data_IF_465334026889
#
_entry.id   IF_465334026889
#
_cell.length_a   1.000
_cell.length_b   1.000
_cell.length_c   1.000
_cell.angle_alpha   90.00
_cell.angle_beta   90.00
_cell.angle_gamma   90.00
#
_symmetry.space_group_name_H-M   'P 1'
#
loop_
_entity.id
_entity.type
_entity.pdbx_description
1 polymer ?
#
# COMPACT_ATOMS: atom_id res chain seq x y z
N UNK A 1 20.15 30.70 -9.68
CA UNK A 1 20.39 31.25 -8.60
C UNK A 1 19.68 31.53 -7.43
N UNK A 2 19.77 31.60 -6.00
CA UNK A 2 18.85 31.83 -5.48
C UNK A 2 17.36 30.59 -5.07
N UNK A 3 17.86 29.45 -4.27
CA UNK A 3 16.85 28.63 -3.75
C UNK A 3 16.64 29.55 -2.34
N UNK A 4 15.50 29.53 -1.61
CA UNK A 4 14.67 29.85 0.02
C UNK A 4 14.73 28.40 0.28
N UNK A 5 15.28 27.87 0.83
CA UNK A 5 14.89 26.93 1.47
C UNK A 5 14.00 27.59 3.08
N UNK A 6 12.70 26.98 3.41
CA UNK A 6 11.71 27.21 4.50
C UNK A 6 11.33 26.18 5.45
N UNK A 7 12.24 25.81 6.31
CA UNK A 7 12.21 24.90 7.58
C UNK A 7 10.55 25.26 7.76
N UNK A 8 9.81 23.97 8.18
CA UNK A 8 8.88 23.98 9.02
C UNK A 8 9.49 22.76 9.57
N UNK A 9 9.55 23.27 11.17
CA UNK A 9 9.41 22.35 11.89
C UNK A 9 8.53 23.12 13.17
N UNK A 10 7.65 22.43 13.72
CA UNK A 10 6.91 22.83 15.21
C UNK A 10 5.91 24.08 15.56
N UNK A 11 4.35 24.05 15.63
CA UNK A 11 3.97 24.31 16.35
C UNK A 11 2.77 23.47 16.49
N UNK A 12 2.36 22.33 17.68
CA UNK A 12 1.07 22.00 17.83
C UNK A 12 0.69 23.32 19.23
N UNK A 13 -0.04 23.48 18.94
CA UNK A 13 -0.81 24.51 20.22
C UNK A 13 -2.59 23.94 20.44
N UNK A 14 -3.37 23.59 21.45
CA UNK A 14 -4.22 23.61 22.17
C UNK A 14 -5.55 23.20 21.67
N UNK A 15 -6.03 22.77 22.57
CA UNK A 15 -7.88 22.64 23.02
C UNK A 15 -8.66 21.82 22.42
N UNK A 16 -9.28 20.87 23.34
CA UNK A 16 -10.76 20.38 23.41
C UNK A 16 -10.78 19.59 24.68
N UNK A 17 -11.00 19.61 25.88
CA UNK A 17 -12.38 19.44 26.54
C UNK A 17 -13.46 18.99 26.66
N UNK A 18 -13.40 18.05 27.83
CA UNK A 18 -14.63 17.11 28.26
C UNK A 18 -16.12 17.15 27.90
N UNK A 19 -16.78 15.83 27.83
CA UNK A 19 -18.25 15.80 28.39
C UNK A 19 -17.84 14.18 27.95
N UNK A 20 -18.32 13.32 28.34
CA UNK A 20 -19.89 13.31 29.35
C UNK A 20 -19.89 11.37 28.83
N UNK A 21 -20.26 10.84 30.25
CA UNK A 21 -20.42 9.08 30.18
C UNK A 21 -21.93 9.22 29.54
N UNK A 22 -22.41 8.09 29.35
CA UNK A 22 -23.53 7.61 29.49
C UNK A 22 -23.55 6.10 30.16
N UNK A 23 -24.10 5.31 31.05
CA UNK A 23 -24.21 4.00 31.24
C UNK A 23 -25.31 3.12 30.49
N UNK A 24 -24.29 2.10 30.52
CA UNK A 24 -25.14 0.80 29.55
C UNK A 24 -25.28 -0.16 29.99
N UNK A 25 -26.72 -0.63 30.02
CA UNK A 25 -27.54 -1.58 30.87
C UNK A 25 -26.43 -3.20 30.58
N UNK A 26 -26.66 -4.08 31.92
CA UNK A 26 -26.34 -5.47 31.20
C UNK A 26 -28.32 -6.43 31.02
N UNK A 27 -27.76 -6.70 29.38
CA UNK A 27 -28.19 -7.66 29.07
C UNK A 27 -27.94 -9.16 29.28
N UNK A 28 -28.37 -9.82 30.11
CA UNK A 28 -27.69 -11.40 30.22
C UNK A 28 -29.11 -11.97 28.99
N UNK A 29 -27.34 -12.80 28.12
CA UNK A 29 -28.48 -13.38 26.77
C UNK A 29 -28.48 -15.18 27.50
N UNK A 30 -28.72 -16.02 27.81
CA UNK A 30 -28.83 -17.29 27.73
C UNK A 30 -28.65 -17.82 26.23
N UNK A 31 -26.74 -18.66 26.38
CA UNK A 31 -26.42 -19.22 25.20
C UNK A 31 -27.32 -20.79 25.96
N UNK A 32 -27.82 -21.67 24.78
CA UNK A 32 -28.22 -23.00 24.92
C UNK A 32 -27.00 -23.70 24.19
N UNK A 33 -26.66 -24.98 25.00
CA UNK A 33 -25.43 -25.92 24.28
C UNK A 33 -26.31 -26.86 23.08
N UNK A 34 -25.62 -26.48 22.16
CA UNK A 34 -25.70 -27.38 20.77
C UNK A 34 -24.18 -28.46 21.04
N UNK A 35 -24.19 -29.52 19.83
CA UNK A 35 -23.35 -30.56 20.35
C UNK A 35 -21.78 -30.18 19.73
N UNK A 36 -20.79 -30.43 19.72
CA UNK A 36 -19.64 -30.21 19.41
C UNK A 36 -18.85 -31.62 18.28
N UNK A 37 -19.20 -31.58 17.55
CA UNK A 37 -18.83 -32.79 16.31
C UNK A 37 -17.21 -32.45 15.93
N UNK A 38 -16.29 -33.31 16.50
CA UNK A 38 -15.08 -33.43 16.05
C UNK A 38 -14.58 -33.37 15.30
N UNK A 39 -14.25 -32.20 14.10
CA UNK A 39 -13.35 -32.22 12.90
C UNK A 39 -11.96 -32.00 13.01
N UNK A 40 -10.81 -33.23 12.64
CA UNK A 40 -9.33 -32.34 12.58
C UNK A 40 -9.23 -31.01 12.16
N UNK A 41 -8.23 -30.27 12.39
CA UNK A 41 -7.74 -28.94 11.14
C UNK A 41 -7.36 -29.49 9.82
N UNK A 42 -7.55 -28.81 9.02
CA UNK A 42 -6.64 -28.72 7.99
C UNK A 42 -5.18 -28.48 7.68
N UNK A 43 -4.57 -29.36 7.14
CA UNK A 43 -3.09 -29.42 7.33
C UNK A 43 -2.10 -27.66 7.00
N UNK A 44 -1.03 -27.61 7.48
CA UNK A 44 -0.60 -26.19 7.32
C UNK A 44 0.01 -26.67 6.00
N UNK A 45 0.07 -24.98 5.04
CA UNK A 45 0.58 -25.61 3.49
C UNK A 45 2.15 -25.26 3.74
N UNK A 46 3.07 -26.29 2.90
CA UNK A 46 4.10 -26.54 3.00
C UNK A 46 5.43 -24.79 2.89
N UNK A 47 6.07 -24.72 4.29
CA UNK A 47 6.69 -23.32 3.51
C UNK A 47 7.91 -23.81 3.32
N UNK A 48 8.16 -23.11 2.35
CA UNK A 48 9.01 -22.68 1.26
C UNK A 48 9.72 -21.85 1.96
N UNK A 49 11.30 -23.16 2.29
CA UNK A 49 12.50 -22.62 2.02
C UNK A 49 13.61 -22.19 0.85
N UNK A 50 13.27 -20.85 0.51
CA UNK A 50 14.12 -20.39 -0.77
C UNK A 50 14.51 -18.77 0.08
N UNK A 51 15.76 -19.56 0.99
CA UNK A 51 17.01 -18.60 1.38
C UNK A 51 18.22 -18.93 0.14
N UNK A 52 18.41 -18.12 -0.92
CA UNK A 52 19.70 -18.42 -1.51
C UNK A 52 20.78 -17.85 -0.64
N UNK A 53 21.54 -18.96 -0.40
CA UNK A 53 23.23 -18.52 0.12
C UNK A 53 23.77 -17.37 0.20
N UNK A 54 24.35 -17.00 1.25
CA UNK A 54 24.81 -16.13 1.46
C UNK A 54 26.01 -16.70 2.87
N UNK A 55 26.08 -17.54 2.63
CA UNK A 55 27.35 -18.32 3.51
C UNK A 55 28.77 -17.76 3.50
N UNK A 56 29.09 -16.59 3.99
CA UNK A 56 30.70 -15.84 4.24
C UNK A 56 30.62 -15.89 6.16
N UNK A 57 31.36 -16.74 6.20
CA UNK A 57 32.64 -16.41 7.77
C UNK A 57 31.68 -15.98 8.59
N UNK A 58 31.73 -17.18 9.85
CA UNK A 58 31.74 -17.36 11.28
C UNK A 58 32.61 -18.36 11.49
N UNK A 59 33.64 -18.55 11.10
CA UNK A 59 34.91 -19.29 11.79
C UNK A 59 35.11 -18.72 12.98
N UNK A 60 34.56 -19.23 14.49
CA UNK A 60 35.06 -19.11 16.00
C UNK A 60 37.04 -19.95 15.61
N UNK A 61 37.68 -18.46 15.68
CA UNK A 61 38.89 -18.55 16.36
C UNK A 61 39.31 -19.38 17.33
N UNK A 62 39.55 -20.60 17.59
CA UNK A 62 40.11 -21.15 18.79
C UNK A 62 41.85 -20.96 18.70
N UNK A 63 42.44 -20.06 19.19
CA UNK A 63 43.85 -19.60 19.36
C UNK A 63 44.09 -21.05 20.73
N UNK A 64 44.40 -22.49 19.90
CA UNK A 64 45.39 -23.13 21.08
C UNK A 64 46.70 -22.48 21.05
N UNK A 65 46.82 -22.37 22.71
CA UNK A 65 48.31 -22.13 23.28
C UNK A 65 48.26 -23.69 23.82
N UNK A 66 49.76 -23.92 23.36
CA UNK A 66 50.71 -25.16 24.04
C UNK A 66 51.27 -24.46 25.58
N UNK A 67 51.06 -25.58 26.14
CA UNK A 67 52.18 -25.02 27.42
C UNK A 67 52.42 -26.72 27.62
N UNK A 68 53.57 -26.78 27.72
CA UNK A 68 54.71 -28.19 28.48
C UNK A 68 54.41 -28.20 30.24
N UNK A 69 54.54 -29.81 30.15
CA UNK A 69 54.49 -30.59 31.28
C UNK A 69 55.49 -29.32 32.58
N UNK A 70 54.72 -29.61 33.52
CA UNK A 70 55.70 -29.92 34.89
C UNK A 70 55.18 -30.84 35.97
N UNK A 71 55.41 -31.66 36.55
CA UNK A 71 54.95 -32.19 37.49
C UNK A 71 55.00 -31.85 38.84
N UNK A 72 54.10 -32.05 39.61
CA UNK A 72 54.39 -31.79 41.04
C UNK A 72 52.53 -32.00 42.25
N UNK A 73 53.08 -33.06 43.14
CA UNK A 73 51.53 -33.31 44.16
C UNK A 73 51.16 -31.72 44.97
N UNK A 74 50.02 -31.94 44.55
CA UNK A 74 49.01 -31.17 45.93
C UNK A 74 47.52 -31.07 45.40
N UNK A 75 46.70 -31.13 45.74
CA UNK A 75 45.73 -31.70 45.93
C UNK A 75 45.12 -30.15 46.10
N UNK A 76 44.55 -29.11 45.29
CA UNK A 76 43.80 -28.20 45.14
C UNK A 76 42.47 -28.68 45.25
N UNK A 77 41.91 -28.60 45.65
CA UNK A 77 39.85 -28.40 45.60
C UNK A 77 39.90 -27.49 44.66
N UNK A 78 39.65 -27.27 43.31
CA UNK A 78 39.00 -26.68 42.13
C UNK A 78 38.35 -25.55 42.87
N UNK A 79 37.75 -24.49 42.88
CA UNK A 79 36.67 -23.72 43.71
C UNK A 79 35.27 -23.95 42.59
N UNK A 80 35.14 -24.50 41.69
CA UNK A 80 34.23 -24.38 40.86
C UNK A 80 34.13 -25.78 40.29
N UNK A 81 33.69 -26.50 41.30
CA UNK A 81 32.98 -28.19 41.37
C UNK A 81 31.73 -27.90 41.33
N UNK A 82 30.93 -27.60 39.97
CA UNK A 82 29.80 -27.54 39.71
C UNK A 82 29.08 -29.39 39.89
N UNK A 83 27.93 -29.01 40.97
CA UNK A 83 27.88 -30.51 41.46
C UNK A 83 26.27 -30.51 40.66
N UNK A 84 26.78 -31.26 39.85
CA UNK A 84 25.65 -31.89 38.80
C UNK A 84 24.75 -33.17 39.72
N UNK A 85 23.34 -32.57 39.67
CA UNK A 85 22.58 -33.63 40.09
C UNK A 85 21.31 -34.42 38.97
N UNK A 86 21.95 -35.64 38.61
CA UNK A 86 20.79 -35.61 37.34
C UNK A 86 19.96 -36.84 37.89
N UNK A 87 18.31 -36.51 37.43
CA UNK A 87 17.32 -37.14 37.80
C UNK A 87 17.09 -38.00 36.71
N UNK A 88 17.01 -39.27 36.81
CA UNK A 88 16.62 -39.98 35.89
C UNK A 88 15.14 -40.57 36.08
N UNK A 89 14.08 -40.08 34.99
CA UNK A 89 12.44 -40.65 35.18
C UNK A 89 12.03 -41.76 34.27
N UNK A 90 11.63 -42.64 34.45
CA UNK A 90 11.13 -43.96 33.64
C UNK A 90 9.48 -43.92 33.49
N UNK A 91 9.00 -43.15 32.29
CA UNK A 91 7.90 -43.55 32.20
C UNK A 91 7.40 -44.28 30.78
N UNK A 92 6.16 -44.57 31.39
CA UNK A 92 5.71 -45.64 30.22
C UNK A 92 4.90 -44.97 29.52
N UNK A 93 4.98 -44.98 28.00
CA UNK A 93 3.85 -44.31 27.19
C UNK A 93 4.00 -45.40 25.57
N UNK A 94 2.38 -45.57 26.31
CA UNK A 94 2.13 -46.83 24.82
C UNK A 94 3.05 -47.80 25.02
N UNK A 95 2.63 -48.49 26.16
CA UNK A 95 2.95 -49.68 25.96
C UNK A 95 4.69 -50.03 26.71
N UNK A 96 5.78 -48.94 25.92
CA UNK A 96 7.16 -48.68 25.49
C UNK A 96 7.74 -47.44 27.02
N UNK A 97 9.08 -48.71 27.47
CA UNK A 97 9.37 -47.43 28.61
C UNK A 97 10.82 -46.90 28.09
N UNK A 98 10.04 -45.24 28.14
CA UNK A 98 10.78 -44.32 27.85
C UNK A 98 11.56 -43.90 29.15
N UNK A 99 12.64 -43.49 29.25
CA UNK A 99 13.55 -42.70 30.26
C UNK A 99 13.96 -41.44 29.85
N UNK A 100 13.40 -40.35 30.59
CA UNK A 100 13.81 -38.79 30.56
C UNK A 100 14.97 -38.56 31.67
N UNK A 101 15.77 -38.37 31.48
CA UNK A 101 17.00 -37.77 32.25
C UNK A 101 17.29 -36.46 32.25
N UNK A 102 17.21 -35.52 33.22
CA UNK A 102 17.57 -34.29 33.35
C UNK A 102 18.56 -33.60 34.24
N UNK A 103 19.16 -33.36 34.05
CA UNK A 103 20.57 -32.94 34.61
C UNK A 103 20.81 -31.13 35.36
N UNK A 104 20.89 -31.28 36.94
CA UNK A 104 20.65 -29.59 37.20
C UNK A 104 21.94 -29.44 37.87
N UNK A 105 22.57 -28.55 37.37
CA UNK A 105 24.34 -28.05 37.68
C UNK A 105 23.86 -26.98 38.60
N UNK A 106 24.79 -27.15 40.06
CA UNK A 106 24.32 -26.18 41.31
C UNK A 106 25.60 -25.47 41.07
N UNK A 107 25.17 -24.13 40.97
CA UNK A 107 25.82 -22.86 40.71
C UNK A 107 25.81 -22.36 39.58
N UNK A 108 24.82 -22.93 38.93
CA UNK A 108 24.74 -22.10 37.37
C UNK A 108 23.37 -21.71 37.47
N UNK A 109 22.63 -21.33 38.58
CA UNK A 109 20.69 -21.23 39.06
C UNK A 109 20.93 -19.47 38.40
N UNK A 110 21.91 -18.92 38.85
CA UNK A 110 21.54 -17.58 38.26
C UNK A 110 21.66 -17.03 36.43
N UNK A 111 22.78 -17.69 35.97
CA UNK A 111 23.20 -17.54 34.80
C UNK A 111 21.92 -18.18 33.97
N UNK A 112 21.34 -19.58 34.47
CA UNK A 112 20.36 -20.07 33.62
C UNK A 112 19.33 -18.93 33.81
N UNK A 113 18.77 -18.60 35.25
CA UNK A 113 17.71 -17.73 35.10
C UNK A 113 17.66 -16.39 34.50
N UNK A 114 18.93 -15.96 34.30
CA UNK A 114 19.17 -14.70 33.33
C UNK A 114 19.07 -15.02 31.91
N UNK A 115 19.40 -16.37 31.16
CA UNK A 115 19.25 -16.65 29.94
C UNK A 115 17.72 -17.20 29.52
N UNK A 116 17.01 -18.13 30.66
CA UNK A 116 15.95 -17.97 30.50
C UNK A 116 14.88 -16.40 30.41
N UNK A 117 14.99 -15.65 30.98
CA UNK A 117 14.43 -14.22 31.07
C UNK A 117 14.99 -13.48 29.63
N UNK A 118 15.83 -13.43 28.94
CA UNK A 118 16.42 -13.63 27.82
C UNK A 118 15.75 -13.59 26.98
N UNK A 119 15.71 -15.38 26.95
CA UNK A 119 14.64 -16.08 25.56
C UNK A 119 13.14 -15.46 25.87
N UNK A 120 12.72 -15.54 26.92
CA UNK A 120 11.68 -15.11 27.13
C UNK A 120 10.82 -13.41 26.29
N UNK A 121 12.23 -12.46 26.30
CA UNK A 121 12.01 -10.97 26.11
C UNK A 121 12.13 -11.22 24.70
N UNK A 122 13.10 -11.95 24.10
CA UNK A 122 12.86 -12.09 22.78
C UNK A 122 11.68 -12.90 21.87
N UNK A 123 11.31 -13.95 22.33
CA UNK A 123 9.96 -14.29 22.14
C UNK A 123 8.95 -13.42 22.34
N UNK A 124 8.69 -12.72 23.11
CA UNK A 124 7.73 -11.59 23.56
C UNK A 124 7.90 -10.31 22.47
N UNK A 125 9.00 -9.87 22.15
CA UNK A 125 9.69 -8.89 21.12
C UNK A 125 8.87 -9.67 19.93
N UNK A 126 9.15 -10.80 19.26
CA UNK A 126 8.74 -11.60 18.31
C UNK A 126 7.06 -11.38 17.97
N UNK A 127 6.45 -11.84 18.86
CA UNK A 127 5.51 -11.65 19.08
C UNK A 127 5.06 -10.45 19.30
N UNK A 128 5.20 -9.17 19.67
CA UNK A 128 4.91 -8.08 19.27
C UNK A 128 5.27 -7.30 17.80
N UNK A 129 6.07 -7.82 17.28
CA UNK A 129 6.74 -7.84 15.58
C UNK A 129 5.51 -8.29 14.83
N UNK A 130 5.26 -9.89 15.55
CA UNK A 130 4.45 -10.31 14.45
C UNK A 130 2.51 -9.65 14.83
N UNK A 131 2.25 -9.31 15.85
CA UNK A 131 1.17 -8.10 15.77
C UNK A 131 1.13 -6.95 15.18
N UNK A 132 2.37 -5.90 15.28
CA UNK A 132 2.33 -4.90 14.26
C UNK A 132 2.05 -5.07 13.11
N UNK A 133 2.87 -6.27 11.97
CA UNK A 133 2.88 -6.55 11.20
C UNK A 133 1.76 -6.93 10.30
N UNK A 134 1.30 -8.06 11.51
CA UNK A 134 -0.25 -8.34 11.25
C UNK A 134 -1.63 -7.05 11.06
N UNK A 135 -1.64 -6.01 12.39
CA UNK A 135 -2.65 -4.78 12.46
C UNK A 135 -2.11 -3.91 11.05
N UNK A 136 -0.91 -3.71 10.69
CA UNK A 136 -0.63 -2.89 9.19
C UNK A 136 -1.06 -3.41 8.31
N UNK A 137 -0.94 -4.88 7.94
CA UNK A 137 -1.02 -5.64 6.46
C UNK A 137 -2.91 -5.23 6.71
N UNK A 138 -3.81 -5.49 7.73
CA UNK A 138 -5.68 -5.23 7.82
C UNK A 138 -5.56 -4.00 8.15
N UNK A 139 -5.03 -2.72 8.13
CA UNK A 139 -5.24 -1.34 7.90
C UNK A 139 -5.25 -1.49 6.16
N UNK A 140 -3.89 -2.12 5.58
CA UNK A 140 -3.55 -1.82 4.50
C UNK A 140 -4.45 -2.13 3.14
N UNK A 141 -5.38 -3.83 4.09
CA UNK A 141 -5.81 -3.92 3.22
C UNK A 141 -7.56 -3.25 3.37
N UNK A 142 -7.75 -2.84 4.28
CA UNK A 142 -9.22 -1.89 4.49
C UNK A 142 -8.73 -0.63 3.66
N UNK A 143 -7.91 -0.17 3.74
CA UNK A 143 -7.49 0.94 2.82
C UNK A 143 -7.65 0.78 1.46
N UNK A 144 -7.37 -0.78 0.77
CA UNK A 144 -7.39 -0.84 -0.45
C UNK A 144 -9.36 -1.14 -0.85
N UNK A 145 -9.53 -1.77 0.01
CA UNK A 145 -10.88 -2.24 -0.08
C UNK A 145 -11.71 -0.78 -0.44
N UNK A 146 -11.51 0.00 0.81
CA UNK A 146 -12.03 1.67 0.65
C UNK A 146 -12.22 2.03 -0.36
N UNK A 147 -10.94 2.49 -1.26
CA UNK A 147 -10.21 2.57 -2.46
C UNK A 147 -11.21 2.11 -3.70
N UNK A 148 -11.09 0.94 -3.47
CA UNK A 148 -12.10 0.24 -4.56
C UNK A 148 -13.10 0.26 -4.55
N UNK A 149 -14.11 0.30 -3.64
CA UNK A 149 -15.52 0.69 -3.50
C UNK A 149 -15.46 1.93 -4.16
N UNK A 150 -15.35 2.87 -3.23
CA UNK A 150 -15.22 4.56 -4.04
C UNK A 150 -15.27 4.78 -5.23
N UNK A 151 -14.17 4.19 -6.15
CA UNK A 151 -14.09 3.83 -7.09
C UNK A 151 -15.11 2.94 -8.15
N UNK A 152 -15.61 1.90 -7.62
CA UNK A 152 -16.85 1.01 -8.04
C UNK A 152 -18.37 2.00 -8.10
N UNK A 153 -18.17 2.72 -7.22
CA UNK A 153 -19.33 3.98 -6.56
C UNK A 153 -19.46 5.05 -8.04
N UNK A 154 -18.23 5.90 -7.69
CA UNK A 154 -18.02 6.80 -8.93
C UNK A 154 -18.31 6.44 -10.31
N UNK A 155 -17.79 4.96 -10.40
CA UNK A 155 -18.29 4.20 -12.05
C UNK A 155 -19.67 4.20 -12.01
N UNK A 156 -20.51 3.77 -11.22
CA UNK A 156 -21.59 3.10 -10.77
C UNK A 156 -22.65 4.33 -11.31
N UNK A 157 -22.30 5.71 -10.55
CA UNK A 157 -22.95 6.55 -10.82
C UNK A 157 -22.56 7.69 -12.21
N UNK A 158 -20.75 7.35 -12.65
CA UNK A 158 -20.99 7.86 -14.31
C UNK A 158 -21.82 7.47 -15.48
N UNK A 159 -21.99 6.06 -15.00
CA UNK A 159 -22.73 4.73 -16.15
C UNK A 159 -23.84 5.53 -16.04
N UNK A 160 -24.88 5.85 -14.79
CA UNK A 160 -25.98 6.18 -14.21
C UNK A 160 -26.47 7.42 -15.12
N UNK A 161 -25.75 8.41 -14.83
CA UNK A 161 -25.71 9.40 -15.21
C UNK A 161 -25.96 9.51 -16.85
N UNK A 162 -25.13 8.97 -17.66
CA UNK A 162 -25.37 9.11 -19.07
C UNK A 162 -26.02 8.10 -19.89
N UNK A 163 -26.61 7.49 -19.00
CA UNK A 163 -27.90 5.81 -19.41
C UNK A 163 -29.19 7.59 -19.31
N UNK A 164 -29.60 7.98 -17.97
CA UNK A 164 -30.11 9.28 -18.21
C UNK A 164 -29.98 10.41 -19.40
N UNK A 165 -28.98 10.52 -19.26
CA UNK A 165 -29.08 11.87 -20.67
C UNK A 165 -29.11 10.83 -21.84
N UNK A 166 -28.92 9.77 -22.14
CA UNK A 166 -29.04 8.67 -23.33
C UNK A 166 -30.92 8.65 -23.45
N UNK A 167 -31.16 8.10 -22.85
CA UNK A 167 -33.09 8.34 -22.18
C UNK A 167 -33.81 9.60 -22.78
N UNK A 168 -33.12 10.64 -21.71
CA UNK A 168 -33.53 12.03 -21.99
C UNK A 168 -33.46 12.02 -23.68
N UNK A 169 -32.42 12.09 -23.90
CA UNK A 169 -32.33 12.32 -25.83
C UNK A 169 -32.85 11.54 -26.67
N UNK A 170 -33.39 10.29 -26.33
CA UNK A 170 -34.49 9.68 -26.97
C UNK A 170 -35.67 9.85 -26.68
N UNK A 171 -36.14 10.03 -25.51
CA UNK A 171 -37.53 11.12 -24.91
C UNK A 171 -37.69 12.51 -26.03
N UNK A 172 -36.45 13.07 -26.30
CA UNK A 172 -36.63 14.71 -27.05
C UNK A 172 -36.60 13.85 -28.65
N UNK A 173 -36.04 12.82 -29.17
CA UNK A 173 -36.03 12.52 -30.34
C UNK A 173 -37.43 12.45 -30.93
N UNK A 174 -37.91 10.95 -29.63
CA UNK A 174 -39.53 10.76 -30.01
C UNK A 174 -40.66 12.45 -30.03
N UNK A 175 -40.58 12.96 -29.30
CA UNK A 175 -41.09 14.24 -29.11
C UNK A 175 -41.21 14.94 -30.69
N UNK A 176 -39.71 15.18 -30.90
CA UNK A 176 -39.62 15.93 -32.10
C UNK A 176 -40.29 15.31 -33.86
N UNK A 177 -40.30 14.22 -33.52
CA UNK A 177 -40.27 13.21 -35.08
C UNK A 177 -42.23 13.50 -34.35
N UNK A 178 -42.29 13.15 -33.67
CA UNK A 178 -44.06 13.56 -33.62
C UNK A 178 -44.74 15.10 -33.93
N UNK A 179 -44.21 15.71 -33.26
CA UNK A 179 -44.26 17.30 -33.54
C UNK A 179 -44.14 17.74 -35.04
N UNK A 180 -43.19 16.88 -35.57
CA UNK A 180 -42.50 17.28 -37.06
C UNK A 180 -44.19 16.43 -37.98
N UNK A 181 -44.14 15.19 -37.83
CA UNK A 181 -45.63 14.18 -38.22
C UNK A 181 -47.14 15.07 -38.19
N UNK A 182 -47.04 15.60 -37.20
CA UNK A 182 -48.41 16.40 -36.84
C UNK A 182 -48.41 17.92 -37.39
N UNK A 183 -47.10 18.37 -37.23
CA UNK A 183 -46.77 19.57 -38.38
C UNK A 183 -47.41 19.43 -40.11
N UNK A 184 -46.83 18.53 -40.44
CA UNK A 184 -47.07 17.59 -41.46
C UNK A 184 -48.47 17.52 -42.20
N UNK A 185 -49.01 16.54 -40.61
CA UNK A 185 -50.27 16.53 -41.01
C UNK A 185 -51.22 17.39 -41.45
N UNK A 186 -50.81 18.52 -40.85
CA UNK A 186 -51.95 20.05 -40.80
C UNK A 186 -51.75 20.94 -42.12
N UNK A 187 -50.21 20.70 -42.46
CA UNK A 187 -49.67 21.25 -43.98
C UNK A 187 -50.37 20.66 -44.79
N UNK A 188 -50.53 19.18 -44.81
CA UNK A 188 -51.31 18.68 -46.20
C UNK A 188 -52.86 18.77 -46.10
N UNK A 189 -53.13 18.86 -44.88
CA UNK A 189 -54.87 18.92 -44.83
C UNK A 189 -55.09 20.43 -45.01
N UNK A 190 -54.39 21.16 -44.73
CA UNK A 190 -54.45 22.79 -45.51
C UNK A 190 -53.99 22.97 -46.88
N UNK A 191 -53.15 22.14 -47.36
CA UNK A 191 -52.94 22.40 -48.79
C UNK A 191 -54.06 21.74 -49.60
N UNK A 192 -54.59 20.68 -48.73
CA UNK A 192 -55.33 19.73 -49.75
C UNK A 192 -56.93 20.72 -50.31
N UNK A 193 -57.20 21.47 -48.77
CA UNK A 193 -58.16 22.59 -48.47
C UNK A 193 -57.99 23.28 -50.32
N UNK A 194 -56.73 24.01 -49.95
CA UNK A 194 -56.05 25.46 -50.20
C UNK A 194 -57.07 24.83 -51.89
N UNK A 195 -56.54 23.95 -52.54
CA UNK A 195 -56.26 23.18 -53.74
C UNK A 195 -57.65 23.09 -54.15
N UNK A 196 -58.41 22.29 -53.29
CA UNK A 196 -59.44 21.53 -53.70
C UNK A 196 -60.64 23.36 -54.15
N UNK A 197 -59.91 24.54 -53.91
CA UNK A 197 -60.79 25.51 -53.71
C UNK A 197 -60.26 26.61 -54.76
N UNK A 198 -58.68 26.60 -55.00
CA UNK A 198 -58.18 26.84 -56.56
C UNK A 198 -58.51 26.06 -57.82
N UNK A 199 -58.42 24.43 -57.50
CA UNK A 199 -59.34 23.75 -58.43
C UNK A 199 -60.71 24.32 -59.13
N UNK A 200 -61.51 24.35 -57.83
CA UNK A 200 -63.16 24.83 -58.49
C UNK A 200 -63.18 26.25 -58.65
N UNK A 201 -62.50 27.29 -58.09
CA UNK A 201 -62.20 28.63 -58.67
C UNK A 201 -61.98 28.39 -60.40
N UNK A 202 -60.58 27.93 -60.79
CA UNK A 202 -59.71 27.87 -61.92
C UNK A 202 -61.25 27.27 -62.70
N UNK A 203 -61.81 26.04 -62.69
CA UNK A 203 -63.00 25.17 -62.97
C UNK A 203 -63.69 26.47 -63.88
N UNK A 204 -64.10 27.09 -63.01
CA UNK A 204 -65.62 27.52 -63.12
C UNK A 204 -64.92 28.92 -64.16
N UNK A 205 -63.41 29.57 -63.96
CA UNK A 205 -63.31 30.65 -64.45
C UNK A 205 -62.69 29.81 -65.89
N UNK A 206 -62.37 28.79 -65.86
CA UNK A 206 -62.40 28.15 -67.39
C UNK A 206 -63.59 27.87 -68.02
N UNK A 207 -64.80 27.35 -67.43
CA UNK A 207 -66.10 27.21 -68.34
C UNK A 207 -66.64 28.85 -68.56
N UNK A 208 -66.56 29.69 -67.81
CA UNK A 208 -66.34 31.02 -68.36
C UNK A 208 -66.21 31.41 -69.97
N UNK A 209 -65.11 31.33 -69.51
CA UNK A 209 -64.01 31.12 -71.04
C UNK A 209 -64.41 30.44 -72.33
N UNK A 210 -64.85 29.32 -72.19
CA UNK A 210 -65.37 28.11 -73.03
C UNK A 210 -67.27 29.06 -73.44
N UNK A 211 -67.85 29.21 -72.28
CA UNK A 211 -69.19 29.95 -72.54
C UNK A 211 -68.84 31.47 -73.26
N UNK A 212 -67.57 32.13 -73.37
CA UNK A 212 -68.13 33.46 -73.96
C UNK A 212 -67.39 32.81 -75.26
N UNK A 213 -66.47 32.04 -75.53
CA UNK A 213 -66.13 31.40 -77.20
C UNK A 213 -67.15 31.22 -78.03
N UNK A 214 -68.08 30.11 -77.15
CA UNK A 214 -69.04 29.57 -77.90
C UNK A 214 -70.30 31.23 -78.36
N UNK A 215 -70.12 32.24 -77.59
CA UNK A 215 -71.07 33.58 -78.00
C UNK A 215 -70.59 34.29 -78.91
N UNK A 216 -69.45 34.38 -79.03
CA UNK A 216 -68.93 35.15 -80.10
C UNK A 216 -68.84 33.92 -81.74
N UNK A 217 -68.75 33.24 -81.11
CA UNK A 217 -68.93 31.91 -82.78
C UNK A 217 -70.05 32.13 -83.17
N UNK A 218 -71.46 31.93 -81.87
CA UNK A 218 -72.74 32.56 -82.07
C UNK A 218 -72.90 33.65 -83.06
N UNK A 219 -72.52 34.93 -82.73
CA UNK A 219 -72.02 36.01 -83.37
C UNK A 219 -71.71 36.09 -84.48
N UNK A 220 -70.71 35.29 -85.11
CA UNK A 220 -69.74 35.40 -86.13
C UNK A 220 -70.82 34.65 -86.87
N UNK A 221 -71.57 33.61 -86.73
CA UNK A 221 -72.32 32.94 -87.59
C UNK A 221 -73.80 33.72 -88.07
N UNK A 222 -73.97 34.36 -87.11
CA UNK A 222 -75.46 35.44 -87.55
C UNK A 222 -75.12 36.34 -88.91
N UNK A 223 -73.40 37.04 -88.75
CA UNK A 223 -72.86 37.52 -90.30
C UNK A 223 -73.44 36.90 -91.30
N UNK A 224 -73.51 35.46 -91.36
CA UNK A 224 -73.35 34.46 -92.50
C UNK A 224 -74.70 35.25 -93.85
N UNK A 225 -74.67 34.62 -95.19
CA UNK A 225 -75.71 35.03 -95.98
C UNK A 225 -77.22 33.44 -95.71
N UNK A 226 -78.74 33.99 -95.01
CA UNK A 226 -79.66 33.31 -95.09
C UNK A 226 -79.65 31.41 -95.08
N UNK A 227 -79.07 31.13 -96.53
CA UNK A 227 -79.58 30.19 -96.69
C UNK A 227 -78.31 29.29 -96.74
N UNK A 228 -77.30 29.73 -95.97
CA UNK A 228 -75.88 28.74 -95.82
C UNK A 228 -76.10 28.39 -94.54
N UNK A 229 -76.76 29.32 -93.45
CA UNK A 229 -76.56 29.61 -92.02
C UNK A 229 -76.99 28.34 -91.13
N UNK A 230 -78.04 27.69 -91.61
CA UNK A 230 -78.64 26.53 -90.63
C UNK A 230 -77.43 25.42 -90.74
N UNK A 231 -76.77 25.01 -91.81
CA UNK A 231 -76.22 23.64 -91.66
C UNK A 231 -75.05 24.14 -91.30
N UNK A 232 -74.42 25.20 -91.99
CA UNK A 232 -73.09 25.74 -91.48
C UNK A 232 -72.89 26.04 -89.48
N UNK A 233 -73.86 26.51 -88.86
CA UNK A 233 -74.46 26.48 -87.95
C UNK A 233 -74.15 25.12 -86.83
N UNK A 234 -75.28 24.07 -87.51
CA UNK A 234 -74.60 22.65 -87.09
C UNK A 234 -73.69 22.16 -86.79
N UNK A 235 -72.95 22.52 -87.95
CA UNK A 235 -71.63 21.63 -88.12
C UNK A 235 -70.82 22.52 -87.26
N UNK A 236 -70.17 23.39 -86.88
CA UNK A 236 -70.09 24.30 -86.60
C UNK A 236 -69.66 24.60 -84.99
N UNK A 237 -71.47 24.32 -84.17
CA UNK A 237 -71.61 24.13 -83.13
C UNK A 237 -71.07 22.85 -82.78
N UNK A 238 -71.29 21.72 -83.48
CA UNK A 238 -71.00 20.32 -82.98
C UNK A 238 -69.99 20.13 -82.97
N UNK A 239 -68.67 20.67 -83.80
CA UNK A 239 -67.47 20.93 -83.99
C UNK A 239 -66.43 21.37 -82.49
N UNK A 240 -67.17 22.58 -82.65
CA UNK A 240 -67.13 23.69 -81.53
C UNK A 240 -67.15 22.84 -80.04
N UNK A 241 -67.88 22.14 -79.68
CA UNK A 241 -68.87 21.18 -78.66
C UNK A 241 -67.52 20.63 -78.46
N UNK A 242 -67.25 19.82 -79.46
CA UNK A 242 -66.31 18.70 -79.24
C UNK A 242 -64.88 19.03 -79.13
N UNK A 243 -64.28 20.28 -79.94
CA UNK A 243 -63.18 20.91 -79.10
C UNK A 243 -63.18 21.40 -77.96
N UNK A 244 -64.34 22.01 -77.55
CA UNK A 244 -64.33 22.36 -76.34
C UNK A 244 -64.26 21.18 -74.88
N UNK A 245 -64.89 20.30 -75.32
CA UNK A 245 -64.96 18.82 -74.42
C UNK A 245 -63.21 18.68 -74.23
N UNK A 246 -62.54 18.19 -75.83
CA UNK A 246 -61.40 18.18 -75.28
C UNK A 246 -60.16 18.95 -74.21
N UNK A 247 -60.73 20.19 -74.49
CA UNK A 247 -59.95 21.25 -74.42
C UNK A 247 -60.36 21.48 -72.58
N UNK A 248 -61.87 20.81 -72.42
CA UNK A 248 -62.30 20.82 -70.62
C UNK A 248 -61.31 19.52 -69.98
N UNK A 249 -61.57 18.40 -71.24
CA UNK A 249 -60.56 17.31 -70.24
C UNK A 249 -59.22 17.62 -70.44
N UNK A 250 -58.14 18.06 -71.24
CA UNK A 250 -57.14 18.45 -71.01
C UNK A 250 -56.72 19.15 -69.42
N UNK A 251 -57.44 20.73 -69.80
CA UNK A 251 -57.96 21.48 -68.50
C UNK A 251 -58.14 20.45 -67.14
N UNK A 252 -58.77 19.79 -67.24
CA UNK A 252 -59.12 18.99 -65.51
C UNK A 252 -57.91 17.89 -65.23
N UNK A 253 -57.42 17.39 -66.43
CA UNK A 253 -56.17 16.20 -66.00
C UNK A 253 -54.98 17.62 -66.07
N UNK A 254 -54.85 19.11 -66.35
CA UNK A 254 -53.56 19.36 -65.77
C UNK A 254 -54.10 19.92 -64.76
N UNK A 255 -55.67 20.62 -63.79
CA UNK A 255 -55.46 20.68 -62.90
C UNK A 255 -55.16 19.48 -61.51
N UNK A 256 -55.39 18.18 -62.24
CA UNK A 256 -54.80 16.90 -61.79
C UNK A 256 -53.45 16.92 -61.57
N UNK A 257 -52.92 16.89 -62.19
CA UNK A 257 -51.06 16.66 -62.80
C UNK A 257 -50.74 17.94 -61.73
N UNK A 258 -50.95 19.42 -61.77
CA UNK A 258 -50.71 20.06 -60.45
C UNK A 258 -50.88 20.08 -59.04
N UNK A 259 -52.20 19.67 -58.91
CA UNK A 259 -52.67 19.08 -57.42
C UNK A 259 -51.50 17.60 -57.08
N UNK A 260 -51.16 16.69 -57.88
CA UNK A 260 -50.02 15.80 -57.60
C UNK A 260 -48.44 16.37 -57.19
N UNK A 261 -48.39 17.49 -58.23
CA UNK A 261 -47.26 17.63 -58.46
C UNK A 261 -46.82 18.41 -57.29
N UNK A 262 -47.91 19.25 -56.24
CA UNK A 262 -47.83 20.16 -55.17
C UNK A 262 -48.24 19.23 -53.86
N UNK A 263 -49.10 18.17 -54.06
CA UNK A 263 -48.82 17.12 -52.98
C UNK A 263 -47.25 16.35 -52.80
N UNK A 264 -46.95 16.01 -53.70
CA UNK A 264 -45.31 15.33 -54.03
C UNK A 264 -44.03 15.71 -53.43
N UNK A 265 -44.41 17.20 -53.78
CA UNK A 265 -43.55 18.30 -53.44
C UNK A 265 -43.61 18.94 -51.51
N UNK A 266 -44.76 18.68 -50.71
CA UNK A 266 -44.95 18.54 -49.69
C UNK A 266 -44.71 17.66 -48.66
N UNK A 267 -44.66 16.18 -49.38
CA UNK A 267 -44.57 15.08 -49.04
C UNK A 267 -43.21 14.68 -49.23
N UNK A 268 -42.08 15.38 -50.16
CA UNK A 268 -40.74 15.46 -50.68
C UNK A 268 -40.00 16.26 -49.13
N UNK A 269 -40.84 17.24 -49.15
CA UNK A 269 -39.74 18.69 -48.17
C UNK A 269 -40.14 17.75 -46.80
N UNK A 270 -41.31 16.82 -45.79
CA UNK A 270 -41.56 15.98 -45.01
C UNK A 270 -40.53 15.19 -45.04
N UNK A 271 -40.14 14.66 -46.11
CA UNK A 271 -39.05 13.45 -45.98
C UNK A 271 -37.41 14.28 -46.15
N UNK A 272 -37.56 15.38 -46.06
CA UNK A 272 -35.96 16.04 -45.84
C UNK A 272 -36.22 16.50 -44.65
N UNK A 273 -37.26 16.89 -44.31
CA UNK A 273 -37.39 17.45 -42.53
C UNK A 273 -36.64 16.32 -41.82
N UNK A 274 -37.51 15.21 -41.92
CA UNK A 274 -37.33 13.30 -41.53
C UNK A 274 -35.72 13.28 -41.27
N UNK A 275 -35.35 13.06 -42.52
CA UNK A 275 -34.13 12.98 -42.65
C UNK A 275 -32.72 13.68 -42.12
N UNK A 276 -33.36 14.84 -41.81
CA UNK A 276 -32.61 16.03 -41.05
C UNK A 276 -32.40 15.75 -39.62
N UNK A 277 -33.78 15.41 -39.01
CA UNK A 277 -33.33 15.31 -37.94
C UNK A 277 -32.71 14.27 -37.19
N UNK A 278 -33.19 12.72 -38.10
CA UNK A 278 -32.41 12.06 -37.52
C UNK A 278 -30.96 11.71 -37.97
N UNK A 279 -30.65 12.72 -39.26
CA UNK A 279 -28.95 12.93 -39.12
C UNK A 279 -28.96 13.62 -37.39
N UNK A 280 -29.44 14.83 -37.24
CA UNK A 280 -29.23 15.34 -36.01
C UNK A 280 -29.13 14.64 -34.69
N UNK A 281 -29.58 13.53 -34.62
CA UNK A 281 -30.15 12.62 -33.69
C UNK A 281 -29.02 11.95 -33.51
N UNK A 282 -28.52 11.55 -34.58
CA UNK A 282 -27.77 10.19 -34.91
C UNK A 282 -26.41 10.82 -34.43
N UNK A 283 -26.27 12.15 -34.58
CA UNK A 283 -24.99 12.81 -34.57
C UNK A 283 -24.77 13.56 -33.07
N UNK A 284 -26.20 13.51 -32.16
CA UNK A 284 -26.07 13.91 -30.58
C UNK A 284 -25.54 12.67 -30.19
N UNK A 285 -26.24 11.32 -30.57
CA UNK A 285 -25.87 10.06 -30.31
C UNK A 285 -24.64 9.63 -29.71
N UNK A 286 -23.98 9.94 -31.17
CA UNK A 286 -22.53 9.64 -30.94
C UNK A 286 -22.08 10.83 -30.28
N UNK A 287 -21.97 12.00 -30.06
CA UNK A 287 -21.24 12.60 -29.27
C UNK A 287 -21.42 12.56 -28.14
N UNK A 288 -22.39 12.11 -27.49
CA UNK A 288 -22.69 11.57 -26.12
C UNK A 288 -22.02 10.61 -26.01
N UNK A 289 -22.21 9.28 -27.05
CA UNK A 289 -21.24 8.05 -26.69
C UNK A 289 -19.75 8.59 -26.67
N UNK A 290 -19.37 9.21 -27.47
CA UNK A 290 -17.64 9.73 -27.35
C UNK A 290 -17.17 10.43 -25.47
N UNK A 291 -18.49 11.32 -25.45
CA UNK A 291 -18.42 11.81 -24.36
C UNK A 291 -18.31 10.63 -23.07
N UNK A 292 -19.05 9.97 -23.01
CA UNK A 292 -19.51 9.06 -21.94
C UNK A 292 -18.20 8.48 -22.07
N UNK A 293 -17.41 7.95 -23.37
CA UNK A 293 -16.20 6.71 -22.94
C UNK A 293 -14.85 7.80 -22.67
N UNK A 294 -14.60 9.13 -23.17
CA UNK A 294 -13.78 10.15 -22.67
C UNK A 294 -13.74 9.89 -20.73
N UNK A 295 -14.94 9.94 -20.22
CA UNK A 295 -15.35 10.49 -19.00
C UNK A 295 -15.04 9.08 -18.25
N UNK A 296 -15.09 7.90 -18.89
CA UNK A 296 -14.56 6.64 -18.50
C UNK A 296 -12.97 6.67 -18.42
N UNK A 297 -12.45 6.93 -19.57
CA UNK A 297 -11.07 7.54 -18.98
C UNK A 297 -10.37 8.14 -18.41
N UNK A 298 -11.12 9.21 -18.33
CA UNK A 298 -11.00 10.30 -17.21
C UNK A 298 -10.81 9.68 -15.92
N UNK A 299 -11.45 9.16 -15.98
CA UNK A 299 -12.29 8.25 -14.01
C UNK A 299 -10.87 6.71 -13.95
N UNK A 300 -10.80 5.99 -15.55
CA UNK A 300 -9.67 5.25 -15.09
C UNK A 300 -8.47 5.88 -15.30
N UNK A 301 -8.03 6.90 -15.40
CA UNK A 301 -6.84 7.98 -15.25
C UNK A 301 -6.43 8.25 -13.37
N UNK A 302 -7.43 8.80 -13.24
CA UNK A 302 -8.28 9.27 -11.99
C UNK A 302 -7.50 7.58 -10.85
N UNK A 303 -8.64 6.67 -11.20
CA UNK A 303 -8.34 5.78 -10.49
C UNK A 303 -6.67 4.67 -10.29
N UNK A 304 -6.01 5.28 -11.73
CA UNK A 304 -4.38 4.54 -11.42
C UNK A 304 -3.56 5.80 -10.14
N UNK A 305 -4.16 6.93 -10.96
CA UNK A 305 -3.22 7.62 -10.00
C UNK A 305 -3.73 7.79 -8.37
N UNK A 306 -4.83 7.46 -7.97
CA UNK A 306 -5.33 6.91 -6.36
C UNK A 306 -4.43 6.20 -6.22
N UNK A 307 -4.31 4.80 -6.48
CA UNK A 307 -4.02 3.22 -6.32
C UNK A 307 -2.74 3.88 -6.05
N UNK A 308 -1.81 4.13 -6.96
CA UNK A 308 -0.46 4.89 -7.08
C UNK A 308 -0.08 5.48 -5.62
N UNK A 309 -0.72 6.36 -5.30
CA UNK A 309 -0.36 7.43 -4.12
C UNK A 309 -0.85 6.34 -2.89
N UNK A 310 -2.00 5.58 -2.91
CA UNK A 310 -2.17 4.55 -1.60
C UNK A 310 -1.20 3.70 -1.60
N UNK A 311 -0.50 2.76 -2.76
CA UNK A 311 0.00 1.75 -2.48
C UNK A 311 1.76 1.75 -2.39
N UNK A 312 1.85 3.56 -3.05
CA UNK A 312 2.93 4.56 -1.86
C UNK A 312 3.34 4.73 -0.44
N UNK A 313 1.88 4.91 -0.14
CA UNK A 313 1.57 5.20 1.35
C UNK A 313 1.39 4.16 1.90
N UNK A 314 0.96 2.88 1.95
CA UNK A 314 1.16 1.19 2.54
C UNK A 314 2.72 1.03 2.50
N UNK A 315 3.78 0.76 1.41
CA UNK A 315 4.97 0.72 1.10
C UNK A 315 5.71 1.53 1.99
N UNK A 316 5.55 2.72 2.45
CA UNK A 316 6.19 3.87 3.85
C UNK A 316 5.95 3.39 4.84
N UNK A 317 4.58 2.88 4.84
CA UNK A 317 4.36 2.50 5.83
C UNK A 317 4.84 1.07 6.57
N UNK A 318 5.21 0.21 5.71
CA UNK A 318 5.73 -0.97 5.69
C UNK A 318 7.13 -1.07 6.07
N UNK A 319 7.54 0.31 5.70
CA UNK A 319 9.36 0.07 6.17
C UNK A 319 9.50 0.95 6.75
N UNK A 320 8.09 1.66 7.88
CA UNK A 320 8.29 2.67 8.69
C UNK A 320 8.55 1.59 9.76
N UNK A 321 7.36 0.50 9.70
CA UNK A 321 7.74 -0.73 10.60
C UNK A 321 8.65 -1.41 11.13
N UNK A 322 9.30 -1.54 9.97
CA UNK A 322 10.63 -2.33 10.02
C UNK A 322 11.77 -2.00 10.10
N UNK A 323 11.37 -0.58 10.06
CA UNK A 323 13.12 0.30 10.71
C UNK A 323 12.47 0.17 11.95
N UNK A 324 11.40 0.70 12.83
CA UNK A 324 10.20 1.06 13.88
C UNK A 324 11.06 -0.69 14.79
N UNK A 325 10.48 -1.59 14.32
CA UNK A 325 11.49 -3.20 14.71
C UNK A 325 12.46 -3.20 15.02
N UNK A 326 13.40 -2.95 13.88
CA UNK A 326 14.99 -3.62 13.73
C UNK A 326 15.36 -2.46 15.12
N UNK A 327 15.34 -1.04 15.33
CA UNK A 327 15.53 -0.62 16.29
C UNK A 327 15.37 -0.93 17.73
N UNK A 328 13.64 -1.58 17.72
CA UNK A 328 13.56 -2.40 19.22
C UNK A 328 14.41 -2.93 19.33
N UNK A 329 14.84 -3.75 18.23
CA UNK A 329 15.75 -5.24 18.37
C UNK A 329 17.22 -4.60 18.94
N UNK A 330 17.51 -3.79 17.60
CA UNK A 330 18.96 -2.72 18.51
C UNK A 330 18.98 -2.63 19.76
N UNK A 331 18.27 -1.14 20.44
CA UNK A 331 18.11 -1.31 21.67
C UNK A 331 18.07 -2.36 23.06
N UNK A 332 17.17 -3.87 22.66
CA UNK A 332 17.03 -4.91 23.42
C UNK A 332 18.44 -5.49 23.33
N UNK A 333 19.21 -5.60 21.64
CA UNK A 333 20.79 -6.12 22.04
C UNK A 333 21.69 -5.30 22.51
N UNK A 334 21.19 -4.01 22.43
CA UNK A 334 22.34 -3.03 23.06
C UNK A 334 22.34 -3.23 24.93
N UNK A 335 21.23 -3.44 25.26
CA UNK A 335 20.87 -3.19 26.81
C UNK A 335 21.33 -4.79 26.86
N UNK A 336 21.15 -5.63 26.28
CA UNK A 336 21.69 -6.76 27.10
C UNK A 336 23.13 -7.21 26.80
N UNK A 337 24.08 -6.71 25.78
CA UNK A 337 25.34 -6.73 25.85
C UNK A 337 25.74 -5.17 27.36
N UNK A 338 25.47 -4.16 27.40
CA UNK A 338 25.91 -3.32 28.32
C UNK A 338 25.59 -4.42 29.69
N UNK A 339 24.36 -5.14 30.18
CA UNK A 339 24.17 -5.76 31.00
C UNK A 339 25.39 -7.00 31.47
N UNK A 340 25.55 -7.84 30.09
CA UNK A 340 26.96 -8.65 30.44
C UNK A 340 27.87 -8.27 30.95
N UNK A 341 28.52 -7.03 29.89
CA UNK A 341 29.63 -6.67 30.09
C UNK A 341 29.84 -5.66 31.92
N UNK A 342 28.62 -5.34 32.47
CA UNK A 342 28.51 -4.46 33.76
C UNK A 342 28.42 -6.06 34.51
N UNK A 343 28.26 -7.02 34.22
CA UNK A 343 28.17 -8.39 35.42
C UNK A 343 29.73 -8.56 35.58
N UNK A 344 30.55 -8.70 34.55
CA UNK A 344 31.73 -9.25 33.64
C UNK A 344 33.02 -8.44 34.53
N UNK A 345 32.35 -6.83 34.60
CA UNK A 345 32.97 -5.80 35.52
C UNK A 345 33.11 -5.99 36.67
N UNK A 346 31.99 -6.17 37.47
CA UNK A 346 31.30 -6.93 38.99
C UNK A 346 32.32 -7.58 39.33
N UNK A 347 31.90 -8.77 38.60
CA UNK A 347 33.00 -10.41 39.00
C UNK A 347 34.50 -9.74 39.25
N UNK A 348 35.12 -9.04 38.62
CA UNK A 348 36.30 -9.20 38.31
C UNK A 348 36.89 -8.10 39.69
N UNK A 349 36.04 -6.98 39.88
CA UNK A 349 36.02 -6.27 40.79
C UNK A 349 36.18 -6.67 42.16
N UNK A 350 34.92 -7.91 41.91
CA UNK A 350 34.72 -8.89 43.19
C UNK A 350 35.64 -9.44 43.65
N UNK A 351 36.48 -10.60 42.62
CA UNK A 351 37.45 -10.71 43.02
C UNK A 351 38.85 -10.61 43.32
N UNK A 352 39.43 -8.91 42.60
CA UNK A 352 40.29 -8.18 43.16
C UNK A 352 40.22 -7.27 44.37
N UNK A 353 39.03 -7.33 44.72
CA UNK A 353 38.67 -6.59 46.31
C UNK A 353 39.00 -8.17 47.21
N UNK A 354 38.66 -9.40 46.95
CA UNK A 354 39.26 -10.52 47.94
C UNK A 354 40.61 -10.69 48.16
N UNK A 355 41.11 -10.74 46.43
CA UNK A 355 42.76 -10.75 47.03
C UNK A 355 43.52 -9.88 47.28
N UNK A 356 43.10 -8.46 47.24
CA UNK A 356 43.64 -7.87 47.85
C UNK A 356 43.35 -7.55 49.82
N UNK A 357 42.03 -8.20 50.25
CA UNK A 357 41.77 -8.83 51.52
C UNK A 357 43.12 -9.60 52.01
N UNK A 358 43.34 -10.44 51.13
CA UNK A 358 44.19 -11.84 51.99
C UNK A 358 45.22 -11.58 51.68
N UNK A 359 45.92 -10.58 50.50
CA UNK A 359 47.43 -9.82 50.45
C UNK A 359 48.60 -9.51 51.77
N UNK A 360 47.57 -8.62 52.70
CA UNK A 360 48.45 -8.12 53.90
C UNK A 360 48.86 -9.27 55.06
N UNK A 361 47.56 -10.46 55.18
CA UNK A 361 47.92 -10.98 55.53
C UNK A 361 49.05 -12.20 55.30
N UNK A 362 49.34 -13.00 54.24
CA UNK A 362 50.64 -13.06 53.48
C UNK A 362 51.94 -12.37 53.72
N UNK A 363 51.40 -11.44 53.20
CA UNK A 363 52.34 -10.66 53.08
C UNK A 363 53.47 -10.32 54.47
N UNK A 364 52.73 -10.32 55.64
CA UNK A 364 53.04 -10.33 57.05
C UNK A 364 53.49 -12.03 57.44
N UNK A 365 52.58 -12.72 56.91
CA UNK A 365 53.35 -14.14 57.28
C UNK A 365 54.74 -14.49 56.33
N UNK A 366 54.59 -13.94 55.44
CA UNK A 366 56.30 -13.91 54.38
C UNK A 366 57.47 -13.04 55.44
N UNK A 367 56.95 -12.06 55.92
CA UNK A 367 58.12 -11.34 56.80
C UNK A 367 58.40 -11.86 57.71
N UNK A 368 57.73 -12.51 58.53
CA UNK A 368 57.97 -13.21 59.78
C UNK A 368 58.85 -14.15 59.57
N UNK A 369 58.80 -15.12 58.56
CA UNK A 369 59.84 -16.21 58.25
C UNK A 369 60.87 -15.38 58.03
N UNK A 370 60.95 -14.42 56.78
CA UNK A 370 62.21 -13.33 56.53
C UNK A 370 62.92 -13.08 57.23
N UNK A 371 61.94 -12.30 58.38
CA UNK A 371 62.48 -12.13 59.99
C UNK A 371 63.39 -13.46 60.48
N UNK A 372 62.82 -14.21 60.60
CA UNK A 372 63.40 -15.19 61.54
C UNK A 372 64.82 -16.02 60.56
N UNK A 373 64.65 -15.80 59.79
CA UNK A 373 65.61 -16.23 58.49
C UNK A 373 66.79 -15.45 58.45
N UNK A 374 66.76 -14.31 58.79
CA UNK A 374 67.87 -12.70 58.49
C UNK A 374 68.25 -12.75 60.01
N UNK A 375 67.76 -13.30 61.20
CA UNK A 375 68.58 -13.56 62.63
C UNK A 375 68.62 -14.84 62.62
N UNK A 376 68.59 -15.78 62.03
CA UNK A 376 69.22 -16.96 61.92
C UNK A 376 70.57 -16.55 61.12
N UNK A 377 70.57 -16.31 59.91
CA UNK A 377 71.93 -15.41 59.20
C UNK A 377 73.19 -14.73 59.96
N UNK A 378 72.39 -13.74 60.83
CA UNK A 378 72.83 -12.84 61.70
C UNK A 378 73.91 -14.09 62.89
N UNK A 379 73.16 -14.82 63.23
CA UNK A 379 73.62 -15.56 64.34
C UNK A 379 74.72 -16.47 63.62
N UNK A 380 74.53 -17.03 62.55
CA UNK A 380 75.78 -17.74 61.67
C UNK A 380 77.20 -17.17 61.41
N UNK A 381 76.78 -15.79 60.97
CA UNK A 381 77.93 -15.47 60.30
C UNK A 381 78.40 -13.97 60.70
N UNK A 382 77.93 -14.21 61.71
CA UNK A 382 79.02 -12.70 62.35
C UNK A 382 78.91 -12.86 64.11
N UNK A 383 79.87 -13.48 64.61
CA UNK A 383 79.84 -14.02 65.95
C UNK A 383 80.61 -12.79 66.72
N UNK A 384 81.48 -12.11 65.83
CA UNK A 384 82.41 -10.57 66.67
C UNK A 384 81.34 -8.99 66.62
N UNK A 385 80.25 -9.18 66.12
CA UNK A 385 79.56 -7.55 66.14
C UNK A 385 79.19 -7.09 67.25
N UNK A 386 78.83 -5.89 68.01
CA UNK A 386 78.63 -5.82 69.33
C UNK A 386 76.81 -5.88 69.24
N UNK A 387 76.16 -5.86 70.72
CA UNK A 387 74.98 -5.91 70.62
C UNK A 387 74.16 -4.38 69.87
N UNK A 388 74.74 -3.05 69.51
CA UNK A 388 74.08 -2.38 69.34
C UNK A 388 74.19 -2.71 67.49
N UNK A 389 75.23 -2.66 67.20
CA UNK A 389 75.59 -2.89 65.76
C UNK A 389 74.23 -3.86 65.49
N UNK A 390 74.24 -5.20 66.16
CA UNK A 390 73.56 -6.29 65.49
C UNK A 390 71.74 -5.70 65.68
N UNK A 391 71.52 -4.59 66.76
CA UNK A 391 69.64 -4.02 66.98
C UNK A 391 70.14 -3.00 65.24
N UNK A 392 71.20 -2.00 64.89
CA UNK A 392 70.75 -1.66 64.07
C UNK A 392 70.58 -2.07 62.50
N UNK A 393 71.50 -3.16 62.52
CA UNK A 393 71.21 -4.42 61.45
C UNK A 393 69.40 -4.96 61.33
N UNK A 394 69.18 -5.43 62.53
CA UNK A 394 67.90 -5.44 62.66
C UNK A 394 66.64 -4.47 62.13
N UNK A 395 67.18 -3.60 62.82
CA UNK A 395 66.05 -2.10 62.53
C UNK A 395 66.16 -1.74 61.24
N UNK A 396 67.54 -1.85 59.97
CA UNK A 396 67.38 -1.76 58.74
C UNK A 396 66.46 -2.57 57.72
N UNK A 397 66.86 -3.87 58.49
CA UNK A 397 66.25 -5.16 57.30
C UNK A 397 64.42 -5.38 58.15
N UNK A 398 64.01 -4.55 59.09
CA UNK A 398 62.87 -4.41 59.68
C UNK A 398 62.14 -3.05 58.74
N UNK A 399 62.83 -2.18 58.47
CA UNK A 399 62.43 -0.50 57.66
C UNK A 399 62.44 -1.07 56.26
N UNK A 400 63.47 -1.99 55.55
CA UNK A 400 63.46 -2.53 54.33
C UNK A 400 62.16 -3.58 53.86
N UNK A 401 61.90 -4.21 54.82
CA UNK A 401 60.57 -5.74 54.67
C UNK A 401 59.28 -4.55 54.76
N UNK A 402 59.55 -3.64 55.60
CA UNK A 402 58.21 -2.78 55.75
C UNK A 402 57.56 -2.22 54.50
N UNK A 403 58.80 -1.47 53.96
CA UNK A 403 59.22 -0.71 52.44
C UNK A 403 58.56 -1.40 51.39
N UNK A 404 58.98 -2.85 51.56
CA UNK A 404 59.15 -3.77 50.29
C UNK A 404 57.47 -4.24 50.54
N UNK A 405 56.83 -4.90 51.85
CA UNK A 405 55.10 -4.78 51.98
C UNK A 405 54.51 -3.47 51.64
N UNK A 406 54.85 -2.54 51.79
CA UNK A 406 54.09 -1.23 51.45
C UNK A 406 54.40 -1.43 49.34
N UNK A 407 55.73 -1.38 49.17
CA UNK A 407 55.88 -1.36 47.65
C UNK A 407 54.79 -2.89 46.94
N UNK A 408 54.61 -3.91 47.55
CA UNK A 408 53.89 -4.99 47.06
C UNK A 408 52.31 -4.75 47.01
N UNK A 409 52.07 -3.77 48.00
CA UNK A 409 50.61 -3.40 47.93
C UNK A 409 49.97 -2.74 46.93
N UNK A 410 51.07 -1.78 46.81
CA UNK A 410 51.13 -0.31 45.57
C UNK A 410 51.05 -1.12 44.49
N UNK A 411 51.90 -2.02 43.95
CA UNK A 411 52.39 -2.54 42.97
C UNK A 411 50.66 -3.52 42.55
N UNK A 412 50.32 -4.26 43.56
CA UNK A 412 49.12 -4.66 43.53
C UNK A 412 48.07 -3.99 43.13
N UNK A 413 48.25 -2.99 43.83
CA UNK A 413 46.51 -2.24 43.61
C UNK A 413 46.78 -1.68 42.05
N UNK A 414 48.00 -1.17 41.29
CA UNK A 414 48.36 -0.80 40.39
C UNK A 414 48.08 -1.71 39.38
N UNK A 415 48.14 -3.27 39.43
CA UNK A 415 47.82 -4.00 38.57
C UNK A 415 46.47 -4.07 38.60
N UNK A 416 45.42 -4.54 39.50
CA UNK A 416 43.82 -4.19 39.92
C UNK A 416 43.45 -3.45 38.99
N UNK A 417 44.34 -2.16 39.24
CA UNK A 417 43.36 -1.10 38.18
C UNK A 417 43.53 -1.28 36.77
N UNK A 418 45.01 -1.53 36.38
CA UNK A 418 45.35 -1.96 35.25
C UNK A 418 44.30 -2.85 34.12
N UNK A 419 44.20 -4.21 35.29
CA UNK A 419 43.17 -5.48 34.50
C UNK A 419 41.45 -4.70 34.63
N UNK A 420 41.29 -3.52 35.32
CA UNK A 420 39.82 -3.61 35.36
C UNK A 420 40.14 -2.45 34.33
N UNK A 421 40.99 -1.81 33.97
CA UNK A 421 40.94 -0.46 32.71
C UNK A 421 40.84 -1.42 31.38
N UNK A 422 41.88 -2.79 31.11
CA UNK A 422 41.66 -2.72 30.22
C UNK A 422 40.29 -4.42 29.71
N UNK A 423 39.79 -4.73 30.85
CA UNK A 423 38.70 -5.47 30.90
C UNK A 423 37.93 -4.24 30.34
N UNK A 424 37.50 -3.27 31.03
CA UNK A 424 36.49 -1.74 30.16
C UNK A 424 36.71 -1.54 28.57
N UNK A 425 37.90 -1.39 28.44
CA UNK A 425 38.72 -0.71 26.88
C UNK A 425 38.10 -2.17 26.16
N UNK A 426 38.34 -3.41 26.34
CA UNK A 426 37.79 -4.73 25.59
C UNK A 426 36.11 -4.26 25.28
N UNK A 427 35.56 -4.33 26.64
CA UNK A 427 34.32 -3.92 26.44
C UNK A 427 33.85 -2.90 25.76
N UNK A 428 34.50 -1.22 25.44
CA UNK A 428 33.92 -0.40 24.41
C UNK A 428 34.19 -0.72 23.25
N UNK A 429 35.43 -1.43 22.90
CA UNK A 429 35.38 -2.28 21.50
C UNK A 429 34.66 -2.94 21.11
N UNK A 430 34.13 -3.96 21.94
CA UNK A 430 32.91 -4.61 21.76
C UNK A 430 31.65 -4.04 21.16
N UNK A 431 31.20 -2.99 21.88
CA UNK A 431 30.33 -2.09 22.15
C UNK A 431 29.74 -0.85 20.81
N UNK A 432 31.41 -0.62 20.32
CA UNK A 432 31.66 0.37 19.36
C UNK A 432 31.41 -0.81 18.00
N UNK A 433 31.95 -2.41 18.39
CA UNK A 433 31.69 -2.95 16.73
C UNK A 433 30.27 -3.14 16.64
N UNK A 434 29.51 -3.61 17.91
CA UNK A 434 27.98 -3.83 18.10
C UNK A 434 27.71 -2.61 16.98
N UNK A 435 27.65 -1.24 17.38
CA UNK A 435 27.12 0.22 16.82
C UNK A 435 27.07 -0.09 15.80
N UNK A 436 28.54 -0.20 15.09
CA UNK A 436 28.97 0.24 13.71
C UNK A 436 28.11 -1.42 12.85
N UNK A 437 28.26 -2.46 13.26
CA UNK A 437 26.99 -3.76 12.98
C UNK A 437 25.69 -3.28 13.16
N UNK A 438 25.32 -2.26 13.60
CA UNK A 438 23.61 -2.02 14.08
C UNK A 438 23.47 -0.80 12.97
N UNK A 439 24.52 -0.20 12.60
CA UNK A 439 24.24 1.34 11.33
C UNK A 439 24.63 0.37 10.46
N UNK A 440 25.21 -0.20 10.11
CA UNK A 440 25.17 -1.01 8.87
C UNK A 440 24.14 -1.71 8.30
N UNK A 441 23.32 -2.49 9.57
CA UNK A 441 22.08 -3.04 9.15
C UNK A 441 20.99 -1.68 9.10
N UNK A 442 21.09 -0.60 9.32
CA UNK A 442 20.32 0.43 9.20
C UNK A 442 20.13 0.92 8.05
N UNK A 443 21.48 0.99 7.39
CA UNK A 443 21.97 1.47 5.76
C UNK A 443 21.43 0.27 5.10
N UNK A 444 21.63 -1.08 5.02
CA UNK A 444 21.37 -1.76 4.31
C UNK A 444 19.76 -1.94 3.92
N UNK A 445 19.13 -1.58 5.08
CA UNK A 445 17.41 -1.55 5.07
C UNK A 445 17.12 -0.62 4.61
N UNK A 446 17.43 0.83 4.24
CA UNK A 446 17.43 1.59 3.56
C UNK A 446 18.03 1.86 2.37
N UNK A 447 18.67 1.35 2.06
CA UNK A 447 19.11 0.88 0.99
C UNK A 447 18.23 0.00 -0.29
N UNK A 448 18.10 -0.86 0.46
CA UNK A 448 16.52 -1.59 0.25
C UNK A 448 15.19 -1.15 -0.02
N UNK A 449 14.97 0.10 1.33
CA UNK A 449 13.57 0.66 1.08
C UNK A 449 13.72 1.17 -0.50
N UNK A 450 14.68 2.32 -0.61
CA UNK A 450 14.89 3.05 -1.78
C UNK A 450 14.70 2.56 -3.21
N UNK A 451 16.00 1.02 -3.25
CA UNK A 451 15.82 0.11 -4.27
C UNK A 451 14.31 -0.31 -5.07
N UNK A 452 13.58 -0.89 -3.51
CA UNK A 452 12.17 -1.55 -3.73
C UNK A 452 10.98 -0.23 -4.71
N UNK A 453 11.65 0.74 -3.58
CA UNK A 453 10.32 2.24 -4.26
C UNK A 453 10.75 2.28 -5.39
N UNK A 454 12.04 2.76 -5.80
CA UNK A 454 12.32 2.91 -7.16
C UNK A 454 11.96 1.63 -8.14
N UNK A 455 12.24 0.29 -8.55
CA UNK A 455 11.34 -0.86 -8.61
C UNK A 455 9.62 -0.64 -9.06
N UNK A 456 9.39 0.34 -8.23
CA UNK A 456 8.17 -0.20 -8.08
C UNK A 456 7.15 1.00 -8.67
N UNK A 457 8.30 1.98 -8.24
CA UNK A 457 7.82 3.32 -9.12
C UNK A 457 8.24 3.41 -10.79
N UNK A 458 9.07 2.86 -11.22
CA UNK A 458 9.68 2.30 -12.36
C UNK A 458 8.45 1.12 -13.51
N UNK A 459 7.73 0.24 -12.27
CA UNK A 459 6.49 -0.32 -12.96
C UNK A 459 5.29 0.08 -13.02
N UNK A 460 4.88 1.36 -11.90
CA UNK A 460 3.46 1.98 -11.82
C UNK A 460 4.27 3.16 -13.75
N UNK A 461 5.02 3.64 -13.67
CA UNK A 461 5.28 4.45 -14.70
C UNK A 461 5.12 3.47 -16.52
N UNK A 462 5.75 3.03 -16.02
CA UNK A 462 5.66 1.62 -17.34
C UNK A 462 4.37 1.20 -17.40
N UNK A 463 3.63 0.94 -16.49
CA UNK A 463 2.31 -0.05 -16.86
C UNK A 463 1.28 1.30 -16.70
N UNK A 464 1.63 2.69 -16.65
CA UNK A 464 0.53 4.00 -17.06
C UNK A 464 1.07 3.96 -18.16
N UNK A 465 2.09 4.12 -18.71
CA UNK A 465 2.61 4.00 -20.42
C UNK A 465 2.14 3.63 -21.08
N UNK A 466 2.03 2.22 -20.96
CA UNK A 466 1.36 1.22 -21.72
C UNK A 466 -0.07 1.65 -22.26
N UNK A 467 -0.67 1.88 -20.38
CA UNK A 467 -2.22 2.24 -20.42
C UNK A 467 -2.58 3.22 -21.44
N UNK A 468 -1.45 4.46 -21.44
CA UNK A 468 -1.61 5.57 -22.31
C UNK A 468 -1.63 5.11 -23.96
N UNK A 469 -0.55 4.25 -24.00
CA UNK A 469 -0.94 3.54 -25.39
C UNK A 469 -1.56 3.20 -25.75
N UNK A 470 -2.45 1.90 -25.20
CA UNK A 470 -3.60 1.70 -25.07
C UNK A 470 -4.64 2.30 -26.00
N UNK A 471 -4.92 3.48 -24.63
CA UNK A 471 -5.95 4.37 -24.94
C UNK A 471 -5.67 5.15 -26.40
N UNK A 472 -4.97 5.02 -26.75
CA UNK A 472 -5.06 5.90 -28.59
C UNK A 472 -5.35 4.69 -29.63
N UNK A 473 -5.47 3.48 -29.81
CA UNK A 473 -5.90 3.10 -30.61
C UNK A 473 -7.56 2.90 -30.44
N UNK A 474 -7.69 2.98 -28.96
CA UNK A 474 -9.36 2.88 -28.66
C UNK A 474 -9.84 4.26 -28.57
N UNK A 475 -9.65 5.36 -28.41
CA UNK A 475 -9.80 6.92 -29.25
C UNK A 475 -9.98 6.58 -31.07
N UNK A 476 -9.28 5.83 -31.41
CA UNK A 476 -9.66 5.72 -32.97
C UNK A 476 -10.50 4.63 -33.40
N UNK A 477 -10.52 3.44 -32.74
CA UNK A 477 -11.87 2.56 -32.98
C UNK A 477 -13.59 3.21 -32.23
N UNK A 478 -13.12 4.29 -31.42
CA UNK A 478 -14.54 5.00 -30.83
C UNK A 478 -15.05 6.20 -31.92
N UNK A 479 -14.19 6.39 -32.81
CA UNK A 479 -14.48 7.87 -33.89
C UNK A 479 -15.37 6.83 -34.79
#
# INVERSE_FOLDING_TARGET
MRVIDIDYSMIYIDTFRACGSPSIEKKIFQFSAAAIEKKAPPPEPPVDYNEQQNSKGFTCFLLAVKDSTDAGVGIRRHPHRQTVTKKTRTYTIDGMQVTSTTMHVLGAKEDMQMRKQQLQDLRRLQREEARQKQELQLEGANLVEQQERKFQQEKAVLTRQYEIDMEALERKQKREIEEAEKVQEEELKQAQKRLKYEQEKDLRAFKERLKQEMKIMKQEMDMLPRHQRKDALRMKKDQMEHENHIKEADFVMQLQKNAEATLTRLTQKHKEKMAALERQFLMQKHLLLRAKENSDWELEEKQMGEKYVLHRKLFKDEYFLLRTQMLARHQKELAQAQKINQEEEDELVRALALDRKKLPKMLRSEAKTRSVMFKESLRISMQSMTPAEMSEKLRRFDEQENMRIRNALEEHDLKSQRKIAQLKEKHQLAMNELDEMQNEKRKQLLEKERNTMQEHEKKYYSMREQWQADLAPRKLVSR
#
